data_IF_976309616856
#
_entry.id   IF_976309616856
#
_cell.length_a   1.000
_cell.length_b   1.000
_cell.length_c   1.000
_cell.angle_alpha   90.00
_cell.angle_beta   90.00
_cell.angle_gamma   90.00
#
_symmetry.space_group_name_H-M   'P 1'
#
loop_
_entity.id
_entity.type
_entity.pdbx_description
1 polymer ?
#
# COMPACT_ATOMS: atom_id res chain seq x y z
N UNK A 1 -9.89 -10.62 -19.55
CA UNK A 1 -9.46 -11.71 -18.81
C UNK A 1 -10.04 -10.97 -17.37
N UNK A 2 -10.42 -12.37 -16.75
CA UNK A 2 -11.10 -11.81 -15.00
C UNK A 2 -10.20 -11.65 -14.38
N UNK A 3 -10.30 -10.93 -12.99
CA UNK A 3 -9.58 -10.32 -12.28
C UNK A 3 -8.64 -11.32 -11.20
N UNK A 4 -9.69 -12.89 -11.44
CA UNK A 4 -8.81 -14.22 -10.83
C UNK A 4 -7.15 -14.56 -11.36
N UNK A 5 -7.13 -14.36 -13.02
CA UNK A 5 -5.98 -14.10 -13.66
C UNK A 5 -5.16 -13.58 -13.23
N UNK A 6 -5.32 -12.25 -12.76
CA UNK A 6 -4.60 -11.06 -12.20
C UNK A 6 -3.54 -12.09 -11.23
N UNK A 7 -4.20 -11.79 -10.07
CA UNK A 7 -3.34 -12.69 -8.60
C UNK A 7 -3.19 -14.07 -8.93
N UNK A 8 -3.27 -14.75 -10.00
CA UNK A 8 -2.75 -16.19 -10.64
C UNK A 8 -1.18 -15.59 -11.24
N UNK A 9 -0.92 -14.61 -11.57
CA UNK A 9 0.12 -13.81 -12.79
C UNK A 9 1.27 -13.44 -11.77
N UNK A 10 0.54 -12.97 -10.50
CA UNK A 10 1.12 -12.24 -9.31
C UNK A 10 2.09 -13.80 -8.53
N UNK A 11 1.62 -14.44 -8.51
CA UNK A 11 2.09 -16.02 -7.54
C UNK A 11 2.61 -16.57 -8.67
N UNK A 12 2.92 -16.93 -10.04
CA UNK A 12 3.18 -17.47 -11.15
C UNK A 12 4.51 -16.86 -11.48
N UNK A 13 4.92 -15.85 -11.45
CA UNK A 13 5.87 -14.70 -12.12
C UNK A 13 6.85 -14.57 -11.47
N UNK A 14 7.63 -13.53 -11.96
CA UNK A 14 8.68 -13.47 -11.53
C UNK A 14 10.17 -14.26 -11.50
N UNK A 15 11.06 -13.76 -10.48
CA UNK A 15 12.29 -14.52 -10.39
C UNK A 15 11.98 -15.70 -9.38
N UNK A 16 11.47 -15.67 -9.27
CA UNK A 16 10.97 -16.73 -7.96
C UNK A 16 9.36 -17.77 -8.24
N UNK A 17 8.69 -17.27 -9.49
CA UNK A 17 7.84 -18.03 -10.01
C UNK A 17 7.97 -19.41 -10.21
N UNK A 18 9.12 -19.52 -10.73
CA UNK A 18 8.92 -20.74 -11.39
C UNK A 18 8.96 -22.08 -10.55
N UNK A 19 9.74 -21.40 -9.52
CA UNK A 19 10.33 -22.28 -8.16
C UNK A 19 8.15 -22.87 -7.15
N UNK A 20 7.64 -21.31 -6.94
CA UNK A 20 6.72 -21.83 -7.02
C UNK A 20 5.32 -22.37 -7.20
N UNK A 21 5.51 -22.17 -8.88
CA UNK A 21 4.70 -23.23 -9.73
C UNK A 21 5.03 -24.63 -9.59
N UNK A 22 6.35 -25.21 -9.60
CA UNK A 22 6.35 -26.46 -9.26
C UNK A 22 6.08 -26.73 -7.91
N UNK A 23 6.06 -26.20 -6.59
CA UNK A 23 5.46 -26.67 -5.22
C UNK A 23 4.22 -26.80 -5.65
N UNK A 24 3.73 -25.47 -6.35
CA UNK A 24 1.80 -25.92 -6.49
C UNK A 24 1.31 -26.65 -7.41
N UNK A 25 2.12 -26.92 -8.41
CA UNK A 25 1.56 -28.02 -9.03
C UNK A 25 1.75 -29.61 -8.76
N UNK A 26 2.56 -29.88 -7.88
CA UNK A 26 2.50 -31.27 -6.77
C UNK A 26 0.93 -30.64 -6.03
N UNK A 27 1.08 -29.94 -5.16
CA UNK A 27 -0.10 -29.75 -4.72
C UNK A 27 -1.73 -29.59 -5.77
N UNK A 28 -1.67 -29.30 -6.73
CA UNK A 28 -2.88 -29.07 -7.75
C UNK A 28 -3.08 -30.57 -8.35
N UNK A 29 -2.07 -31.45 -8.30
CA UNK A 29 -1.63 -32.88 -8.58
C UNK A 29 -2.93 -33.84 -7.59
N UNK A 30 -2.57 -33.43 -6.63
CA UNK A 30 -3.17 -34.13 -5.16
C UNK A 30 -4.76 -34.02 -5.63
N UNK A 31 -4.88 -32.98 -5.73
CA UNK A 31 -6.36 -32.15 -5.89
C UNK A 31 -6.85 -32.50 -7.15
N UNK A 32 -6.05 -32.99 -8.04
CA UNK A 32 -6.87 -33.59 -9.30
C UNK A 32 -7.00 -32.41 -9.99
N UNK A 33 -6.17 -30.72 -9.95
CA UNK A 33 -7.40 -29.40 -10.12
C UNK A 33 -5.78 -29.09 -11.27
N UNK A 34 -6.09 -28.42 -13.00
CA UNK A 34 -5.64 -27.77 -12.99
C UNK A 34 -4.67 -26.45 -12.36
N UNK A 35 -3.70 -26.22 -12.27
CA UNK A 35 -2.54 -25.17 -11.69
C UNK A 35 -3.32 -24.10 -11.69
N UNK A 36 -3.60 -23.20 -12.84
CA UNK A 36 -4.20 -21.88 -12.85
C UNK A 36 -6.01 -22.46 -11.90
N UNK A 37 -6.26 -23.07 -12.30
CA UNK A 37 -7.77 -23.02 -11.26
C UNK A 37 -7.84 -23.74 -9.96
N UNK A 38 -6.27 -24.39 -9.33
CA UNK A 38 -6.00 -24.79 -7.91
C UNK A 38 -5.20 -23.57 -7.06
N UNK A 39 -4.64 -22.79 -7.78
CA UNK A 39 -4.27 -21.38 -6.91
C UNK A 39 -5.08 -20.24 -6.74
N UNK A 40 -6.54 -20.40 -7.32
CA UNK A 40 -7.53 -19.26 -6.81
C UNK A 40 -8.32 -19.83 -5.89
N UNK A 41 -7.93 -21.08 -5.46
CA UNK A 41 -8.44 -21.65 -3.42
C UNK A 41 -7.74 -21.13 -2.97
N UNK A 42 -8.27 -21.42 -2.02
CA UNK A 42 -7.78 -21.10 -0.17
C UNK A 42 -6.97 -21.76 -0.07
N UNK A 43 -7.15 -23.02 -0.49
CA UNK A 43 -5.87 -24.30 -0.44
C UNK A 43 -5.12 -24.00 -1.25
N UNK A 44 -4.67 -23.46 -2.49
CA UNK A 44 -3.78 -22.62 -3.42
C UNK A 44 -2.57 -21.45 -2.92
N UNK A 45 -3.86 -20.38 -2.37
CA UNK A 45 -3.11 -19.61 -1.74
C UNK A 45 -2.34 -20.20 -0.89
N UNK A 46 -2.37 -21.02 0.49
CA UNK A 46 -1.45 -21.77 1.36
C UNK A 46 -0.32 -22.50 1.21
N UNK A 47 -0.62 -22.93 -0.32
CA UNK A 47 0.75 -23.71 -0.71
C UNK A 47 1.31 -22.72 -1.52
N UNK A 48 0.69 -21.55 -2.00
CA UNK A 48 1.95 -20.58 -2.52
C UNK A 48 2.85 -20.45 -1.02
N UNK A 49 1.88 -19.59 -0.02
CA UNK A 49 3.23 -19.41 1.67
C UNK A 49 3.30 -20.83 2.18
N UNK A 50 3.09 -21.86 1.69
CA UNK A 50 4.19 -22.81 2.16
C UNK A 50 5.52 -22.89 1.63
N UNK A 51 5.21 -22.58 0.32
CA UNK A 51 6.45 -22.55 -1.33
C UNK A 51 7.40 -21.27 -0.57
N UNK A 52 6.82 -20.40 -0.29
CA UNK A 52 7.73 -19.60 0.38
C UNK A 52 8.06 -19.61 1.02
N UNK A 53 7.67 -20.29 2.62
CA UNK A 53 8.55 -20.68 3.48
C UNK A 53 9.52 -21.93 3.03
N UNK A 54 9.52 -22.44 2.27
CA UNK A 54 10.06 -23.72 2.07
C UNK A 54 11.05 -22.57 1.07
N UNK A 55 11.09 -21.97 0.01
CA UNK A 55 11.96 -21.03 -0.98
C UNK A 55 13.22 -20.06 -0.31
N UNK A 56 12.31 -19.00 1.00
CA UNK A 56 13.25 -18.37 1.90
C UNK A 56 13.99 -19.32 3.28
N UNK A 57 13.67 -20.88 3.76
CA UNK A 57 14.40 -22.00 4.53
C UNK A 57 13.68 -21.58 5.58
N UNK A 58 12.85 -20.35 6.04
CA UNK A 58 12.11 -20.14 7.17
C UNK A 58 10.59 -19.94 7.25
N UNK A 59 10.39 -20.49 8.61
CA UNK A 59 8.66 -20.27 8.72
C UNK A 59 8.25 -19.06 8.67
N UNK A 60 8.26 -18.34 7.92
CA UNK A 60 7.23 -16.79 8.05
C UNK A 60 6.29 -16.80 7.94
N UNK A 61 5.38 -17.44 7.04
CA UNK A 61 3.90 -17.77 7.12
C UNK A 61 3.68 -18.64 7.97
N UNK A 62 2.26 -18.76 9.07
CA UNK A 62 1.85 -20.02 10.05
C UNK A 62 1.24 -20.91 8.82
N UNK A 63 1.82 -21.68 8.07
CA UNK A 63 0.90 -22.48 7.22
C UNK A 63 1.26 -23.95 7.75
N UNK A 64 0.58 -24.80 7.57
CA UNK A 64 0.47 -26.38 7.99
C UNK A 64 0.72 -27.23 6.66
N UNK A 65 0.89 -28.30 5.73
CA UNK A 65 0.95 -28.88 4.86
C UNK A 65 -0.22 -29.08 4.49
N UNK A 66 -1.04 -29.67 5.49
CA UNK A 66 -2.58 -29.84 5.34
C UNK A 66 -3.42 -28.78 4.54
N UNK A 67 -2.62 -27.42 4.91
CA UNK A 67 -4.00 -26.66 4.56
C UNK A 67 -3.69 -26.34 2.97
N UNK A 68 -2.62 -26.61 2.64
CA UNK A 68 -2.41 -27.06 0.53
C UNK A 68 -3.47 -27.73 0.33
N UNK A 69 -3.93 -28.90 0.97
CA UNK A 69 -4.83 -30.05 0.34
C UNK A 69 -6.91 -30.01 1.01
N UNK A 70 -6.77 -29.28 2.60
CA UNK A 70 -7.59 -29.61 2.79
C UNK A 70 -8.52 -28.06 3.24
N UNK A 71 -9.36 -27.68 2.48
CA UNK A 71 -9.77 -26.25 2.92
C UNK A 71 -10.16 -26.17 4.52
N UNK A 72 -11.05 -27.41 5.34
CA UNK A 72 -11.82 -27.89 6.61
C UNK A 72 -10.19 -27.06 7.62
N UNK A 73 -9.07 -27.86 7.36
CA UNK A 73 -7.98 -27.42 7.67
C UNK A 73 -7.54 -25.43 7.90
N UNK A 74 -8.21 -25.45 6.99
CA UNK A 74 -7.73 -23.98 6.54
C UNK A 74 -8.90 -23.02 7.59
N UNK A 75 -10.43 -23.51 7.55
CA UNK A 75 -11.03 -23.34 8.14
C UNK A 75 -11.44 -22.98 9.56
N UNK A 76 -10.59 -24.59 10.52
CA UNK A 76 -10.20 -25.29 11.93
C UNK A 76 -9.02 -24.28 12.21
N UNK A 77 -8.21 -23.98 11.48
CA UNK A 77 -7.29 -23.14 11.66
C UNK A 77 -7.66 -21.70 12.61
N UNK A 78 -7.27 -21.18 10.74
CA UNK A 78 -7.48 -19.47 10.42
C UNK A 78 -8.68 -19.28 10.55
N UNK A 79 -9.40 -18.11 11.49
CA UNK A 79 -10.60 -17.63 11.54
C UNK A 79 -10.71 -16.71 10.25
N UNK A 80 -11.48 -16.79 9.61
CA UNK A 80 -12.16 -15.86 8.90
C UNK A 80 -12.16 -14.15 9.30
N UNK A 81 -11.84 -13.28 8.96
CA UNK A 81 -11.98 -12.01 10.15
C UNK A 81 -13.36 -11.70 9.56
N UNK A 82 -14.00 -11.35 11.05
CA UNK A 82 -14.90 -10.28 11.03
C UNK A 82 -14.77 -9.35 10.50
N UNK A 83 -13.61 -8.51 10.08
CA UNK A 83 -13.52 -7.26 9.45
C UNK A 83 -12.31 -7.35 9.02
N UNK A 84 -12.15 -6.60 7.61
CA UNK A 84 -10.96 -6.56 6.92
C UNK A 84 -10.47 -4.82 6.60
N UNK A 85 -9.60 -4.50 7.07
CA UNK A 85 -8.96 -3.41 6.52
C UNK A 85 -7.67 -3.25 5.39
N UNK A 86 -8.18 -2.69 4.96
CA UNK A 86 -6.61 -2.78 3.77
C UNK A 86 -5.98 -0.85 4.10
N UNK A 87 -5.06 -0.66 4.29
CA UNK A 87 -4.67 0.13 5.28
C UNK A 87 -3.90 1.13 4.38
N UNK A 88 -3.40 0.54 2.77
CA UNK A 88 -2.19 1.29 2.11
C UNK A 88 -3.40 1.05 0.89
N UNK A 89 -4.21 1.84 0.29
CA UNK A 89 -4.72 1.49 -1.08
C UNK A 89 -4.43 2.83 -1.39
N UNK A 90 -4.67 3.29 -3.29
CA UNK A 90 -3.92 4.47 -3.50
C UNK A 90 -4.62 4.25 -4.92
N UNK A 91 -5.20 5.63 -5.38
CA UNK A 91 -5.29 5.86 -6.97
C UNK A 91 -4.23 6.58 -7.11
N UNK A 92 -3.84 5.73 -8.54
CA UNK A 92 -2.22 6.57 -9.15
C UNK A 92 -2.70 6.95 -10.57
N UNK A 93 -4.26 7.16 -11.10
CA UNK A 93 -4.46 8.10 -12.43
C UNK A 93 -5.78 8.68 -12.15
N UNK A 94 -5.36 9.89 -12.74
CA UNK A 94 -6.82 11.11 -12.45
C UNK A 94 -7.26 11.40 -13.87
N UNK A 95 -8.10 11.81 -14.14
CA UNK A 95 -8.77 12.49 -15.10
C UNK A 95 -8.09 13.29 -15.78
N UNK A 96 -7.55 13.52 -16.98
CA UNK A 96 -6.90 14.71 -17.12
C UNK A 96 -5.21 14.57 -16.95
N UNK A 97 -4.77 12.85 -16.44
CA UNK A 97 -3.49 12.86 -16.33
C UNK A 97 -2.30 13.96 -15.40
N UNK A 98 -1.06 13.72 -16.21
CA UNK A 98 -0.11 15.17 -15.30
C UNK A 98 0.10 15.88 -16.83
N UNK A 99 -0.10 17.29 -16.64
CA UNK A 99 0.53 18.00 -16.59
C UNK A 99 1.49 18.69 -17.00
N UNK A 100 2.18 18.11 -16.00
CA UNK A 100 4.10 18.30 -15.94
C UNK A 100 4.61 16.92 -15.05
N UNK A 101 5.62 16.77 -15.24
CA UNK A 101 6.28 15.80 -15.02
C UNK A 101 7.98 16.09 -14.81
N UNK A 102 8.99 16.11 -14.05
CA UNK A 102 9.88 16.12 -13.73
C UNK A 102 10.54 14.39 -14.21
N UNK A 103 11.74 14.78 -14.41
CA UNK A 103 12.83 12.84 -14.91
C UNK A 103 12.28 12.21 -13.96
N UNK A 104 12.53 12.83 -12.31
CA UNK A 104 12.26 11.44 -11.28
C UNK A 104 10.81 11.55 -11.10
N UNK A 105 9.71 12.34 -11.24
CA UNK A 105 8.49 12.09 -11.83
C UNK A 105 7.88 11.35 -12.56
N UNK A 106 8.57 11.12 -13.54
CA UNK A 106 8.46 9.61 -15.60
C UNK A 106 8.81 8.92 -14.94
N UNK A 107 10.11 8.46 -13.44
CA UNK A 107 10.64 7.73 -13.59
C UNK A 107 9.37 6.61 -12.40
N UNK A 108 9.23 7.78 -11.04
CA UNK A 108 8.27 7.38 -10.53
C UNK A 108 6.99 6.51 -11.47
N UNK A 109 6.41 7.34 -12.30
CA UNK A 109 5.14 6.92 -12.67
C UNK A 109 5.50 5.75 -13.64
N UNK A 110 6.91 5.64 -14.39
CA UNK A 110 7.39 4.34 -15.10
C UNK A 110 7.52 3.18 -14.21
N UNK A 111 8.04 3.25 -12.53
CA UNK A 111 7.80 2.22 -11.58
C UNK A 111 6.39 1.67 -11.67
N UNK A 112 5.71 2.88 -11.32
CA UNK A 112 4.14 2.44 -11.04
C UNK A 112 3.61 1.37 -12.52
N UNK A 113 3.60 1.90 -13.78
CA UNK A 113 2.88 1.34 -14.46
C UNK A 113 3.74 0.12 -15.16
N UNK A 114 5.23 0.00 -14.70
CA UNK A 114 5.69 -1.20 -14.89
C UNK A 114 5.24 -2.11 -13.94
N UNK A 115 5.22 -2.26 -12.83
CA UNK A 115 4.65 -2.81 -11.63
C UNK A 115 3.34 -3.31 -12.20
N UNK A 116 2.05 -2.53 -12.69
CA UNK A 116 0.97 -2.44 -12.89
C UNK A 116 1.05 -3.67 -14.12
N UNK A 117 1.91 -3.40 -15.22
CA UNK A 117 1.77 -4.66 -16.30
C UNK A 117 2.22 -5.60 -15.95
N UNK A 118 3.34 -5.97 -15.22
CA UNK A 118 4.18 -7.07 -15.02
C UNK A 118 3.03 -7.88 -14.06
N UNK A 119 2.16 -8.05 -13.10
CA UNK A 119 0.52 -8.48 -12.90
C UNK A 119 -0.51 -8.70 -13.04
N UNK A 120 -0.53 -7.73 -13.80
CA UNK A 120 -1.94 -7.09 -14.56
C UNK A 120 -2.01 -7.54 -16.12
N UNK A 121 -2.45 -8.21 -16.90
CA UNK A 121 -2.21 -8.81 -18.10
C UNK A 121 -3.21 -7.80 -18.89
N UNK A 122 -2.51 -7.63 -19.88
CA UNK A 122 -3.19 -6.36 -20.62
C UNK A 122 -3.61 -5.14 -20.02
N UNK A 123 -3.44 -4.80 -19.05
CA UNK A 123 -3.01 -3.17 -18.76
C UNK A 123 -2.28 -2.58 -19.52
N UNK A 124 -2.58 -1.47 -19.50
CA UNK A 124 -2.16 -0.47 -20.14
C UNK A 124 -1.14 0.34 -19.15
N UNK A 125 -0.68 0.42 -17.95
CA UNK A 125 0.06 0.24 -16.96
C UNK A 125 -0.38 1.38 -15.74
N UNK A 126 0.24 2.90 -15.73
CA UNK A 126 -0.86 3.32 -14.87
C UNK A 126 -2.07 4.33 -15.14
N UNK A 127 -2.45 4.12 -16.52
CA UNK A 127 -3.71 4.61 -16.17
C UNK A 127 -5.01 3.73 -16.17
N UNK A 128 -4.86 2.66 -16.41
CA UNK A 128 -5.50 1.80 -15.54
C UNK A 128 -5.92 1.69 -14.10
N UNK A 129 -5.06 2.45 -13.36
CA UNK A 129 -5.44 2.42 -11.58
C UNK A 129 -6.20 3.66 -11.66
N UNK A 130 -7.01 4.10 -11.97
CA UNK A 130 -8.54 4.88 -11.87
C UNK A 130 -9.39 4.58 -10.28
N UNK A 131 -9.78 6.07 -10.00
CA UNK A 131 -10.93 6.17 -9.35
C UNK A 131 -11.75 4.78 -9.70
N UNK A 132 -12.44 4.67 -10.65
CA UNK A 132 -13.10 3.66 -10.73
C UNK A 132 -12.61 2.16 -10.57
N UNK A 133 -11.66 2.27 -11.16
CA UNK A 133 -10.93 0.39 -11.36
C UNK A 133 -10.21 0.25 -9.55
N UNK A 134 -10.12 1.18 -8.62
CA UNK A 134 -9.86 1.78 -7.37
C UNK A 134 -10.91 0.79 -6.59
N UNK A 135 -12.45 1.53 -7.12
CA UNK A 135 -13.76 1.07 -6.26
C UNK A 135 -13.48 -0.16 -6.47
N UNK A 136 -13.47 -1.12 -8.17
CA UNK A 136 -13.73 -2.17 -8.11
C UNK A 136 -12.94 -3.10 -7.59
N UNK A 137 -11.72 -2.49 -7.32
CA UNK A 137 -10.67 -3.83 -7.10
C UNK A 137 -10.32 -3.97 -5.18
N UNK A 138 -11.51 -2.97 -4.76
CA UNK A 138 -11.19 -2.92 -3.55
C UNK A 138 -12.97 -3.45 -3.08
N UNK A 139 -13.27 -3.00 -3.61
CA UNK A 139 -15.09 -2.93 -2.59
C UNK A 139 -16.03 -4.29 -3.64
N UNK A 140 -15.75 -4.82 -5.04
CA UNK A 140 -16.38 -5.36 -5.68
C UNK A 140 -15.48 -6.68 -6.01
N UNK A 141 -13.79 -6.88 -5.91
CA UNK A 141 -12.89 -7.43 -6.17
C UNK A 141 -12.00 -8.37 -5.26
N UNK A 142 -12.27 -7.40 -3.56
CA UNK A 142 -11.76 -7.94 -2.50
C UNK A 142 -13.05 -7.86 -1.22
N UNK A 143 -12.52 -8.58 -0.25
CA UNK A 143 -13.22 -8.72 1.10
C UNK A 143 -12.95 -7.79 2.07
N UNK A 144 -12.06 -6.19 1.47
CA UNK A 144 -11.89 -5.23 2.33
C UNK A 144 -13.14 -4.45 2.50
N UNK A 145 -13.51 -4.29 3.98
CA UNK A 145 -14.42 -4.16 4.65
C UNK A 145 -14.13 -2.20 4.32
N UNK A 146 -13.47 -1.58 5.14
CA UNK A 146 -12.44 -0.59 5.76
C UNK A 146 -11.13 -0.32 4.39
N UNK A 147 -11.08 0.92 3.98
CA UNK A 147 -9.67 1.39 3.27
C UNK A 147 -9.55 2.57 4.11
N UNK A 148 -8.42 2.62 4.11
CA UNK A 148 -7.59 4.05 4.12
C UNK A 148 -6.65 4.38 2.72
N UNK A 149 -7.39 5.42 1.95
CA UNK A 149 -7.05 5.98 0.84
C UNK A 149 -5.80 6.91 1.19
N UNK A 150 -4.63 6.66 0.58
CA UNK A 150 -3.74 7.34 0.62
C UNK A 150 -3.30 8.38 0.12
N UNK A 151 -2.68 9.71 0.54
CA UNK A 151 -2.79 10.41 -0.47
C UNK A 151 -1.23 10.25 -0.68
N UNK A 152 -0.73 11.34 -1.90
CA UNK A 152 0.98 11.18 -2.45
C UNK A 152 0.74 12.47 -2.50
N UNK A 153 1.77 13.06 -1.83
CA UNK A 153 2.72 14.72 -2.35
C UNK A 153 3.85 14.01 -3.19
N UNK A 154 4.29 15.15 -4.10
CA UNK A 154 5.36 14.55 -4.86
C UNK A 154 5.19 16.19 -5.38
N UNK A 155 4.68 17.35 -4.85
CA UNK A 155 4.92 18.81 -5.64
C UNK A 155 5.65 18.94 -6.67
N UNK A 156 6.86 18.90 -6.32
CA UNK A 156 7.91 19.70 -6.94
C UNK A 156 8.29 18.24 -8.46
N UNK A 157 7.66 16.93 -8.33
CA UNK A 157 7.82 16.40 -9.22
C UNK A 157 7.14 16.78 -10.34
N UNK A 158 5.88 17.43 -9.85
CA UNK A 158 4.58 17.36 -10.68
C UNK A 158 3.95 18.87 -10.87
N UNK A 159 5.71 19.50 -10.73
CA UNK A 159 4.55 21.06 -11.01
C UNK A 159 4.26 21.68 -10.49
N UNK A 160 4.28 21.66 -9.02
CA UNK A 160 4.04 22.23 -7.95
C UNK A 160 3.13 21.70 -7.41
N UNK A 161 2.20 21.02 -7.98
CA UNK A 161 0.89 20.06 -7.64
C UNK A 161 1.51 18.34 -6.59
N UNK A 162 0.86 18.30 -5.88
CA UNK A 162 0.94 17.16 -5.21
C UNK A 162 0.15 15.89 -6.35
N UNK A 163 0.85 14.66 -5.89
CA UNK A 163 0.90 13.28 -7.16
C UNK A 163 -0.74 13.01 -6.59
N UNK A 164 -1.48 12.78 -5.85
CA UNK A 164 -2.81 12.68 -5.31
C UNK A 164 -2.74 13.60 -3.99
N UNK A 165 -3.16 14.39 -4.19
CA UNK A 165 -3.29 15.64 -3.65
C UNK A 165 -4.26 15.50 -2.27
N UNK A 166 -4.66 16.29 -1.18
CA UNK A 166 -5.03 15.64 -0.08
C UNK A 166 -6.61 16.08 -0.11
N UNK A 167 -7.13 17.18 -1.24
CA UNK A 167 -8.47 17.71 -1.28
C UNK A 167 -8.72 16.74 -2.47
N UNK A 168 -8.47 15.87 -3.23
CA UNK A 168 -8.61 14.92 -4.12
C UNK A 168 -8.95 13.90 -3.24
N UNK A 169 -8.11 13.39 -2.25
CA UNK A 169 -8.63 12.30 -1.71
C UNK A 169 -9.82 12.40 -0.68
N UNK A 170 -9.64 13.81 0.11
CA UNK A 170 -11.14 13.67 0.63
C UNK A 170 -12.62 13.98 -0.23
N UNK A 171 -12.65 14.42 -1.60
CA UNK A 171 -13.55 14.12 -2.42
C UNK A 171 -14.03 12.93 -3.09
N UNK A 172 -13.19 11.77 -2.83
CA UNK A 172 -13.26 10.85 -3.45
C UNK A 172 -13.81 9.40 -2.86
N UNK A 173 -13.26 10.29 -1.02
CA UNK A 173 -13.75 9.41 0.14
C UNK A 173 -15.52 9.89 0.47
N UNK A 174 -15.57 11.37 0.44
CA UNK A 174 -17.19 12.00 -0.01
C UNK A 174 -18.11 11.03 -1.17
N UNK A 175 -17.63 11.25 -2.08
CA UNK A 175 -18.29 10.33 -3.01
C UNK A 175 -18.66 9.04 -3.22
N UNK A 176 -17.60 8.30 -2.45
CA UNK A 176 -17.71 6.82 -2.26
C UNK A 176 -18.63 6.93 -1.15
N UNK A 177 -18.51 7.32 0.43
CA UNK A 177 -18.87 6.98 1.29
C UNK A 177 -20.74 7.88 1.50
N UNK A 178 -20.88 8.87 0.75
CA UNK A 178 -22.02 8.90 0.38
C UNK A 178 -23.17 7.92 -0.12
N UNK A 179 -22.31 6.87 -1.35
CA UNK A 179 -22.65 5.58 -1.28
C UNK A 179 -22.81 4.33 -0.60
N UNK A 180 -21.60 4.70 -0.30
CA UNK A 180 -21.39 3.33 1.51
C UNK A 180 -20.69 3.57 2.14
N UNK A 181 -21.56 4.46 3.19
CA UNK A 181 -20.91 4.94 4.53
C UNK A 181 -20.11 4.54 5.44
N UNK A 182 -18.70 4.97 5.96
CA UNK A 182 -17.71 4.68 6.85
C UNK A 182 -16.69 3.40 6.16
N UNK A 183 -16.97 3.18 5.01
CA UNK A 183 -16.16 2.45 4.11
C UNK A 183 -14.39 2.97 3.72
N UNK A 184 -14.88 4.08 3.35
CA UNK A 184 -13.16 5.00 3.15
C UNK A 184 -12.92 6.09 4.02
N UNK A 185 -11.87 6.18 4.66
CA UNK A 185 -11.26 6.87 5.65
C UNK A 185 -10.04 6.91 4.91
N UNK A 186 -8.99 8.48 5.03
CA UNK A 186 -8.59 9.01 4.37
C UNK A 186 -7.02 9.89 5.46
N UNK A 187 -6.29 9.27 4.68
CA UNK A 187 -5.14 10.06 5.25
C UNK A 187 -4.15 10.89 4.84
N UNK A 188 -4.00 12.23 4.94
CA UNK A 188 -3.60 13.55 4.95
C UNK A 188 -1.64 13.14 4.49
N UNK A 189 -1.06 14.06 3.69
CA UNK A 189 0.27 14.10 3.38
C UNK A 189 0.99 15.07 3.28
N UNK A 190 2.55 15.47 3.97
CA UNK A 190 2.76 16.47 4.02
C UNK A 190 4.68 16.36 3.23
N UNK A 191 5.10 17.00 3.06
CA UNK A 191 6.76 16.42 2.53
C UNK A 191 7.10 17.68 3.56
N UNK A 192 7.97 16.70 4.41
CA UNK A 192 8.61 17.06 5.82
C UNK A 192 9.70 18.80 5.03
N UNK A 193 10.41 18.41 4.40
CA UNK A 193 11.12 19.14 3.71
C UNK A 193 10.77 20.34 2.79
N UNK A 194 9.79 20.64 2.45
CA UNK A 194 8.61 21.34 1.99
C UNK A 194 8.42 22.36 2.89
N UNK A 195 8.44 23.91 2.08
CA UNK A 195 7.75 25.01 3.31
C UNK A 195 6.76 24.92 3.07
N UNK A 196 6.09 25.63 4.61
CA UNK A 196 4.72 25.49 5.09
C UNK A 196 4.45 23.79 5.44
N UNK A 197 4.87 23.11 5.43
CA UNK A 197 4.00 21.55 5.81
C UNK A 197 3.66 21.57 7.44
N UNK A 198 3.86 22.20 7.92
CA UNK A 198 3.07 22.16 9.25
C UNK A 198 1.94 22.97 9.04
N UNK A 199 1.93 24.27 8.81
CA UNK A 199 0.39 24.90 7.97
C UNK A 199 -0.76 23.89 7.43
N UNK A 200 0.14 23.11 6.44
CA UNK A 200 -0.33 22.08 5.70
C UNK A 200 -0.89 21.13 6.43
N UNK A 201 -0.44 20.78 7.50
CA UNK A 201 -0.90 19.51 8.28
C UNK A 201 -1.67 20.26 9.05
N UNK A 202 -2.27 21.17 9.55
CA UNK A 202 -3.38 22.44 10.54
C UNK A 202 -3.95 22.33 9.57
N UNK A 203 -4.33 22.46 8.07
CA UNK A 203 -4.94 22.81 7.42
C UNK A 203 -6.19 21.22 7.17
N UNK A 204 -5.32 20.33 6.74
CA UNK A 204 -5.78 18.84 6.62
C UNK A 204 -6.77 18.87 7.90
N UNK A 205 -6.37 18.50 9.19
CA UNK A 205 -7.13 18.42 10.64
C UNK A 205 -7.88 19.33 10.56
N UNK A 206 -8.22 20.78 10.37
CA UNK A 206 -9.10 21.88 11.03
C UNK A 206 -10.13 21.34 9.60
N UNK A 207 -9.78 21.76 8.56
CA UNK A 207 -10.69 22.01 7.46
C UNK A 207 -11.13 20.80 6.63
N UNK A 208 -10.10 19.72 6.65
CA UNK A 208 -10.41 19.02 5.67
C UNK A 208 -10.80 17.67 6.43
N UNK A 209 -10.91 17.71 7.91
CA UNK A 209 -10.87 16.08 8.98
C UNK A 209 -10.52 14.89 8.51
N UNK A 210 -9.07 15.30 8.32
CA UNK A 210 -8.23 13.97 7.85
C UNK A 210 -8.16 13.16 9.05
N UNK A 211 -8.52 11.50 8.41
CA UNK A 211 -8.37 10.78 9.59
C UNK A 211 -7.00 10.25 10.37
N UNK A 212 -5.71 10.37 9.35
CA UNK A 212 -5.02 10.38 10.36
C UNK A 212 -3.68 10.76 8.81
N UNK A 213 -2.28 11.09 9.60
CA UNK A 213 -1.33 11.27 8.65
C UNK A 213 -0.68 10.02 7.86
N UNK A 214 -0.41 10.10 6.25
CA UNK A 214 0.66 9.08 5.95
C UNK A 214 2.07 10.05 5.33
N UNK A 215 2.91 9.23 5.44
CA UNK A 215 4.48 10.07 5.27
C UNK A 215 5.36 8.81 4.45
N UNK A 216 6.04 9.91 3.39
CA UNK A 216 7.04 8.94 2.46
C UNK A 216 8.55 9.69 3.40
N UNK A 217 9.38 8.69 3.91
CA UNK A 217 10.74 9.00 4.37
C UNK A 217 11.46 9.92 3.22
N UNK A 218 11.03 9.68 1.70
CA UNK A 218 11.44 10.46 0.75
C UNK A 218 10.72 11.63 0.02
N UNK A 219 10.96 12.68 -0.11
CA UNK A 219 10.24 13.78 -0.76
C UNK A 219 10.70 14.35 -2.21
N UNK A 220 9.73 14.70 -2.85
CA UNK A 220 10.50 14.99 -4.36
C UNK A 220 11.40 16.47 -4.28
N UNK A 221 11.56 16.89 -3.14
CA UNK A 221 12.79 18.24 -2.52
C UNK A 221 13.87 17.68 -2.81
N UNK A 222 14.85 18.53 -2.84
CA UNK A 222 16.33 18.65 -3.14
C UNK A 222 17.17 17.99 -2.44
N UNK A 223 16.28 17.69 -1.26
CA UNK A 223 17.17 17.21 0.07
C UNK A 223 16.58 15.76 -0.18
N UNK A 224 15.58 15.13 -0.79
CA UNK A 224 15.87 13.37 -1.35
C UNK A 224 15.14 12.93 -0.28
N UNK A 225 14.88 13.12 1.22
CA UNK A 225 14.50 12.58 2.53
C UNK A 225 14.62 12.81 3.55
N UNK A 226 14.46 12.35 4.63
CA UNK A 226 14.25 12.81 5.81
C UNK A 226 14.15 11.68 6.85
N UNK A 227 14.53 11.67 8.38
CA UNK A 227 14.55 10.65 9.26
C UNK A 227 13.27 10.83 10.57
N UNK A 228 13.03 9.98 11.10
CA UNK A 228 11.65 10.36 11.95
C UNK A 228 12.31 10.55 13.09
N UNK A 229 13.30 10.33 13.61
CA UNK A 229 14.45 10.56 14.47
C UNK A 229 14.89 12.53 14.20
N UNK A 230 14.48 13.20 13.66
CA UNK A 230 15.40 14.18 13.12
C UNK A 230 14.38 15.04 14.24
N UNK A 231 15.10 15.67 15.33
CA UNK A 231 15.11 16.69 16.27
C UNK A 231 14.32 17.83 15.95
N UNK A 232 15.37 18.16 14.62
CA UNK A 232 14.57 19.87 14.00
C UNK A 232 13.57 19.67 13.14
N UNK A 233 13.45 18.30 12.31
CA UNK A 233 12.72 18.20 11.27
C UNK A 233 11.03 17.48 11.21
N UNK A 234 11.61 16.51 11.87
CA UNK A 234 10.24 15.52 12.26
C UNK A 234 9.62 15.92 13.62
N UNK A 235 10.88 16.31 14.65
CA UNK A 235 9.80 16.77 15.74
C UNK A 235 9.02 17.17 16.10
N UNK A 236 8.89 19.13 15.09
CA UNK A 236 8.14 20.01 15.46
C UNK A 236 6.88 18.99 14.40
N UNK A 237 6.89 18.34 13.80
CA UNK A 237 5.43 17.57 13.14
C UNK A 237 4.59 16.47 13.91
N UNK A 238 5.67 15.78 14.79
CA UNK A 238 4.95 14.95 16.13
C UNK A 238 4.60 15.89 17.46
N UNK A 239 4.86 17.06 17.68
CA UNK A 239 4.37 18.08 18.39
C UNK A 239 3.41 18.02 18.05
N UNK A 240 2.99 19.03 16.54
CA UNK A 240 2.06 19.29 15.89
C UNK A 240 0.53 18.03 15.91
N UNK A 241 1.34 17.00 15.19
CA UNK A 241 0.35 16.21 15.35
C UNK A 241 -0.64 16.00 16.64
N UNK A 242 0.24 15.65 17.58
CA UNK A 242 -0.31 15.78 19.09
C UNK A 242 -1.16 17.24 19.65
N UNK A 243 -1.04 18.42 19.40
CA UNK A 243 -1.63 19.68 19.30
C UNK A 243 -2.57 19.80 18.60
N UNK A 244 -2.79 19.28 17.33
CA UNK A 244 -4.07 18.99 16.36
C UNK A 244 -5.40 17.69 17.06
N UNK A 245 -4.53 16.82 17.56
CA UNK A 245 -5.00 15.10 17.94
C UNK A 245 -4.77 14.64 17.23
N UNK A 246 -4.14 14.33 16.10
CA UNK A 246 -3.39 13.08 15.69
C UNK A 246 -2.62 12.22 15.95
N UNK A 247 -2.94 11.05 16.16
CA UNK A 247 -2.54 10.10 16.92
C UNK A 247 -2.61 8.77 15.88
N UNK A 248 -2.61 8.76 14.57
CA UNK A 248 -2.20 7.56 13.96
C UNK A 248 -1.10 8.17 12.61
N UNK A 249 -0.30 8.03 12.63
CA UNK A 249 1.06 8.37 11.36
C UNK A 249 1.53 6.94 11.07
N UNK A 250 0.82 6.81 9.48
CA UNK A 250 1.14 5.95 8.77
C UNK A 250 2.45 6.43 8.08
N UNK A 251 3.50 5.97 8.63
CA UNK A 251 4.68 6.01 7.65
C UNK A 251 5.42 4.59 6.78
N UNK A 252 6.27 4.89 6.26
CA UNK A 252 6.84 4.22 4.79
C UNK A 252 8.31 3.57 5.24
N UNK A 253 8.12 2.34 5.61
CA UNK A 253 9.32 1.82 6.25
C UNK A 253 9.35 0.10 5.27
N UNK A 254 10.59 -0.15 5.82
CA UNK A 254 10.72 -1.46 4.99
C UNK A 254 11.12 -1.67 3.70
N UNK A 255 10.41 -1.41 3.08
CA UNK A 255 10.45 -1.76 1.35
C UNK A 255 10.77 -0.43 0.58
N UNK A 256 12.42 -0.41 0.32
CA UNK A 256 12.82 0.62 -0.37
C UNK A 256 12.25 0.43 -1.95
N UNK A 257 11.92 1.66 -2.62
CA UNK A 257 11.36 1.95 -3.86
C UNK A 257 12.74 2.12 -4.95
N UNK A 258 12.87 1.80 -5.92
CA UNK A 258 14.15 1.55 -7.34
C UNK A 258 14.44 3.39 -7.03
N UNK A 259 13.73 4.28 -7.10
CA UNK A 259 14.26 6.05 -6.87
C UNK A 259 14.38 6.49 -5.72
N UNK A 260 14.62 5.47 -4.73
CA UNK A 260 14.54 6.13 -3.27
C UNK A 260 15.49 5.82 -2.21
N UNK A 261 16.42 6.11 -1.59
CA UNK A 261 17.39 6.20 -0.70
C UNK A 261 17.07 4.82 0.09
N UNK A 262 17.54 3.88 0.75
CA UNK A 262 17.24 3.04 1.40
C UNK A 262 17.15 3.16 2.88
N UNK A 263 18.12 4.10 2.80
CA UNK A 263 18.64 4.77 4.49
C UNK A 263 17.82 5.31 5.05
N UNK A 264 16.45 6.40 4.41
CA UNK A 264 15.63 6.83 5.10
C UNK A 264 14.33 5.66 5.18
N UNK A 265 14.29 4.81 4.56
CA UNK A 265 13.10 3.41 4.60
C UNK A 265 13.10 2.53 5.95
N UNK A 266 14.80 2.61 6.56
CA UNK A 266 14.89 2.14 7.92
C UNK A 266 14.13 2.03 8.66
N UNK A 267 14.06 1.08 8.96
CA UNK A 267 12.56 1.52 10.41
C UNK A 267 13.28 2.03 11.81
N UNK A 268 14.98 2.23 11.97
CA UNK A 268 15.29 2.20 12.95
C UNK A 268 15.44 3.81 13.71
N UNK A 269 15.30 4.73 12.52
CA UNK A 269 14.70 5.89 13.15
C UNK A 269 13.28 5.73 13.99
N UNK A 270 13.39 5.20 13.69
CA UNK A 270 11.65 5.32 14.76
C UNK A 270 11.84 4.94 16.11
N UNK A 271 12.51 3.74 16.36
CA UNK A 271 12.97 3.69 17.87
C UNK A 271 12.90 5.24 18.93
N UNK A 272 13.56 6.09 19.05
CA UNK A 272 13.42 7.30 19.23
C UNK A 272 12.19 7.81 19.75
N UNK A 273 11.61 8.76 18.41
CA UNK A 273 9.86 9.10 18.40
C UNK A 273 9.32 8.16 18.93
N UNK A 274 9.32 6.80 18.69
CA UNK A 274 7.88 6.12 19.89
C UNK A 274 7.89 6.04 21.07
N UNK A 275 9.65 6.21 21.32
CA UNK A 275 9.99 6.53 22.80
C UNK A 275 9.28 7.76 23.69
N UNK A 276 9.57 8.92 22.51
CA UNK A 276 9.30 10.25 22.98
C UNK A 276 8.06 10.81 22.90
N UNK A 277 7.22 10.45 21.83
CA UNK A 277 5.86 10.70 21.66
C UNK A 277 4.89 9.33 21.74
N UNK A 278 5.16 9.24 22.89
CA UNK A 278 4.17 7.47 23.18
C UNK A 278 2.47 7.56 23.09
N UNK A 279 1.79 8.76 22.69
CA UNK A 279 0.49 9.02 22.12
C UNK A 279 0.36 9.10 21.01
N UNK A 280 1.83 8.51 19.97
CA UNK A 280 1.60 8.69 18.55
C UNK A 280 1.03 6.99 18.09
N UNK A 281 0.71 6.52 17.46
CA UNK A 281 0.55 5.32 16.78
C UNK A 281 1.47 5.34 15.88
N UNK A 282 2.81 4.79 15.45
CA UNK A 282 3.63 4.67 14.32
C UNK A 282 2.87 3.05 13.63
N UNK A 283 2.54 3.58 12.52
CA UNK A 283 2.39 2.35 11.36
C UNK A 283 3.25 1.97 10.24
N UNK A 284 3.64 1.56 10.03
CA UNK A 284 4.30 0.86 9.04
C UNK A 284 4.12 0.27 8.66
#
# INVERSE_FOLDING_TARGET
>A
MSHYETGVNVILGGSIGPRLRAALEEYARQKGMPVRAYVKTRAGFMAALLALNKACGMRVYDVEEVEAIDEAAIVARHKVPDFILDDQSHIFFRTGGYAEASPEGRQFLASLGGGRTSVVPGSQGIIDMTKDTWVQEVFFLSETDVTFLNTLAFGEYFGGKDYFGTEECVEVAKEVNAQYPGRVLTLGTIEPNREGHLERLEYYFKELQMTGLKLYPWDATSQGGWWADDERLAYPIWQKCLELGIDKIHIHKGLPASFTMAKYVHPLDLDQPIRDFPKLNFIV
#
